data_IF_555317567592
#
_entry.id   IF_555317567592
#
_cell.length_a   1.000
_cell.length_b   1.000
_cell.length_c   1.000
_cell.angle_alpha   90.00
_cell.angle_beta   90.00
_cell.angle_gamma   90.00
#
_symmetry.space_group_name_H-M   'P 1'
#
loop_
_entity.id
_entity.type
_entity.pdbx_description
1 polymer ?
#
# COMPACT_ATOMS: atom_id res chain seq x y z
N UNK A 1 31.13 1.34 11.88
CA UNK A 1 29.94 1.14 12.81
C UNK A 1 28.71 0.81 11.85
N UNK A 2 28.26 -0.06 11.10
CA UNK A 2 27.65 -0.22 9.72
C UNK A 2 26.18 0.16 10.68
N UNK A 3 25.56 1.09 10.08
CA UNK A 3 24.08 1.37 10.45
C UNK A 3 23.02 0.11 9.80
N UNK A 4 22.80 -0.69 10.85
CA UNK A 4 22.32 -1.86 10.16
C UNK A 4 20.64 -1.13 10.14
N UNK A 5 19.97 -1.40 8.69
CA UNK A 5 18.64 -1.30 8.74
C UNK A 5 17.93 -2.14 9.27
N UNK A 6 16.80 -1.51 9.83
CA UNK A 6 15.87 -2.22 10.42
C UNK A 6 14.60 -2.22 9.73
N UNK A 7 13.38 -2.74 9.65
CA UNK A 7 11.86 -2.90 8.40
C UNK A 7 11.65 -4.53 10.06
N UNK A 8 10.38 -2.99 10.41
CA UNK A 8 9.33 -3.59 11.20
C UNK A 8 7.82 -3.31 11.27
N UNK A 9 6.34 -3.81 11.14
CA UNK A 9 5.60 -3.32 11.23
C UNK A 9 5.43 -2.93 12.20
N UNK A 10 4.74 -1.09 12.28
CA UNK A 10 4.65 -0.29 13.32
C UNK A 10 3.42 -0.84 13.72
N UNK A 11 2.39 -0.37 12.94
CA UNK A 11 0.77 -1.06 13.41
C UNK A 11 0.08 -1.21 11.99
N UNK A 12 -1.31 -1.90 12.32
CA UNK A 12 -2.65 -2.03 11.25
C UNK A 12 -3.47 -1.56 12.13
N UNK A 13 -4.33 -0.23 11.42
CA UNK A 13 -5.76 -0.05 12.48
C UNK A 13 -6.35 0.24 10.88
N UNK A 14 -7.62 -0.46 11.46
CA UNK A 14 -9.36 -0.30 10.69
C UNK A 14 -9.65 1.21 10.82
N UNK A 15 -10.00 1.73 9.60
CA UNK A 15 -10.58 3.52 9.37
C UNK A 15 -11.81 2.85 9.12
N UNK A 16 -12.89 3.09 10.42
CA UNK A 16 -14.46 2.71 10.43
C UNK A 16 -15.20 3.03 9.49
N UNK A 17 -14.53 4.75 8.74
CA UNK A 17 -15.92 5.66 8.37
C UNK A 17 -15.54 5.88 6.65
N UNK A 18 -14.68 6.66 6.39
CA UNK A 18 -14.09 6.92 4.97
C UNK A 18 -12.21 6.96 5.19
N UNK A 19 -11.90 7.07 4.36
CA UNK A 19 -9.89 7.12 3.61
C UNK A 19 -10.25 8.24 3.44
N UNK A 20 -10.32 9.41 3.79
CA UNK A 20 -10.05 10.62 3.98
C UNK A 20 -8.14 11.25 4.06
N UNK A 21 -8.13 11.75 3.93
CA UNK A 21 -6.27 11.90 4.32
C UNK A 21 -6.29 12.52 5.73
N UNK A 22 -6.99 12.97 6.16
CA UNK A 22 -7.42 13.43 7.47
C UNK A 22 -7.71 12.62 8.23
N UNK A 23 -8.67 11.68 7.78
CA UNK A 23 -8.87 10.87 9.03
C UNK A 23 -7.66 9.74 8.74
N UNK A 24 -7.07 9.12 8.12
CA UNK A 24 -5.81 8.66 8.16
C UNK A 24 -4.56 9.06 8.88
N UNK A 25 -4.40 10.75 8.48
CA UNK A 25 -3.48 11.34 9.58
C UNK A 25 -3.61 11.16 11.00
N UNK A 26 -5.14 11.28 11.54
CA UNK A 26 -5.57 11.41 12.72
C UNK A 26 -5.56 9.56 13.20
N UNK A 27 -5.18 9.21 12.85
CA UNK A 27 -5.35 7.73 13.09
C UNK A 27 -3.77 7.36 13.19
N UNK A 28 -3.15 7.90 12.84
CA UNK A 28 -1.77 8.10 12.63
C UNK A 28 -1.25 8.55 14.37
N UNK A 29 -1.54 9.78 14.15
CA UNK A 29 -1.44 10.92 15.15
C UNK A 29 -1.96 10.11 16.59
N UNK A 30 -2.77 9.64 16.18
CA UNK A 30 -3.85 8.75 17.41
C UNK A 30 -2.62 7.86 18.47
N UNK A 31 -2.10 7.05 17.22
CA UNK A 31 -1.18 6.42 17.75
C UNK A 31 -0.02 6.23 18.17
N UNK A 32 0.81 7.35 17.92
CA UNK A 32 1.44 7.89 18.02
C UNK A 32 1.72 8.56 19.47
N UNK A 33 0.63 9.38 19.77
CA UNK A 33 0.02 9.93 21.40
C UNK A 33 -0.03 8.53 22.26
N UNK A 34 -0.86 7.87 21.69
CA UNK A 34 -1.26 6.67 22.76
C UNK A 34 0.48 6.04 23.23
N UNK A 35 1.63 5.55 22.26
CA UNK A 35 2.50 5.29 22.37
C UNK A 35 3.65 6.06 22.92
N UNK A 36 3.24 7.26 22.93
CA UNK A 36 4.42 8.76 23.48
C UNK A 36 5.28 8.25 22.55
N UNK A 37 4.85 8.42 21.24
CA UNK A 37 5.95 8.67 20.07
C UNK A 37 6.52 10.41 19.67
N UNK A 38 6.87 10.70 19.31
CA UNK A 38 7.23 12.09 18.66
C UNK A 38 7.20 11.70 17.02
N UNK A 39 5.73 12.66 16.84
CA UNK A 39 5.35 12.78 15.43
C UNK A 39 6.93 12.92 14.68
N UNK A 40 7.57 14.33 15.49
CA UNK A 40 8.56 15.01 15.02
C UNK A 40 10.23 13.75 14.35
N UNK A 41 9.55 12.61 14.96
CA UNK A 41 10.75 11.19 14.43
C UNK A 41 10.47 11.13 13.26
N UNK A 42 9.13 10.95 12.61
CA UNK A 42 9.08 10.65 11.02
C UNK A 42 9.72 11.78 10.28
N UNK A 43 10.85 11.00 9.96
CA UNK A 43 12.30 11.53 8.68
C UNK A 43 11.23 11.68 7.00
N UNK A 44 10.93 10.79 7.05
CA UNK A 44 10.43 10.21 5.39
C UNK A 44 8.66 9.84 5.77
N UNK A 45 8.10 9.97 4.60
CA UNK A 45 6.99 9.29 4.43
C UNK A 45 6.47 8.40 3.08
N UNK A 46 6.65 7.38 2.46
CA UNK A 46 6.02 7.17 1.32
C UNK A 46 5.03 6.49 1.24
N UNK A 47 4.01 7.15 -0.04
CA UNK A 47 2.48 6.67 -0.02
C UNK A 47 2.19 6.21 -1.50
N UNK A 48 1.07 5.41 -1.89
CA UNK A 48 0.42 5.07 -3.28
C UNK A 48 0.29 6.92 -3.54
N UNK A 49 0.47 7.31 -5.05
CA UNK A 49 -0.21 8.49 -5.48
C UNK A 49 -1.72 8.84 -5.06
N UNK A 50 -2.32 8.11 -4.06
CA UNK A 50 -3.53 8.26 -4.38
C UNK A 50 -3.68 9.78 -3.57
N UNK A 51 -4.75 10.49 -4.41
CA UNK A 51 -5.75 11.99 -3.65
C UNK A 51 -6.12 12.03 -2.10
N UNK A 52 -6.38 10.82 -1.34
CA UNK A 52 -6.22 10.60 -0.11
C UNK A 52 -5.17 10.66 0.56
N UNK A 53 -3.84 9.93 -0.09
CA UNK A 53 -2.47 10.16 0.61
C UNK A 53 -1.40 11.53 0.17
N UNK A 54 -2.01 11.87 -1.12
CA UNK A 54 -1.26 13.16 -1.81
C UNK A 54 -1.76 14.41 -2.03
N UNK A 55 -2.84 14.42 -2.00
CA UNK A 55 -4.51 15.50 -2.14
C UNK A 55 -3.12 17.14 -1.43
N UNK A 56 -2.98 18.01 -2.17
CA UNK A 56 -2.59 18.91 -1.88
C UNK A 56 -3.31 20.04 -0.45
N UNK A 57 -4.22 20.02 -0.14
CA UNK A 57 -5.35 20.47 0.87
C UNK A 57 -5.59 19.39 1.59
N UNK A 58 -6.19 18.22 1.34
CA UNK A 58 -6.95 17.44 2.23
C UNK A 58 -6.46 16.06 2.17
N UNK A 59 -4.96 15.81 1.89
CA UNK A 59 -4.57 14.89 1.87
C UNK A 59 -3.59 14.42 2.89
N UNK A 60 -3.18 12.92 3.39
CA UNK A 60 -2.84 12.65 4.59
C UNK A 60 -1.52 13.51 4.71
N UNK A 61 -0.62 13.17 3.72
CA UNK A 61 0.91 14.11 3.49
C UNK A 61 0.58 15.21 3.91
N UNK A 62 -0.28 16.20 3.70
CA UNK A 62 -0.60 17.44 3.70
C UNK A 62 -1.18 17.90 5.12
N UNK A 63 -1.60 17.35 5.49
CA UNK A 63 -2.01 16.88 6.92
C UNK A 63 -0.49 16.81 8.18
N UNK A 64 0.45 16.11 7.70
CA UNK A 64 1.26 15.73 7.85
C UNK A 64 2.69 16.70 8.02
N UNK A 65 2.43 17.36 7.00
CA UNK A 65 3.54 17.98 6.79
C UNK A 65 3.07 19.71 7.61
N UNK A 66 1.97 20.04 8.06
CA UNK A 66 1.31 20.70 8.77
C UNK A 66 2.21 20.89 10.68
N UNK A 67 2.32 19.37 10.81
CA UNK A 67 3.30 19.24 12.09
C UNK A 67 4.77 19.18 12.10
N UNK A 68 4.98 18.36 10.78
CA UNK A 68 6.16 18.07 10.37
C UNK A 68 6.85 18.51 9.11
N UNK A 69 6.70 19.78 8.75
CA UNK A 69 6.94 20.18 7.71
C UNK A 69 8.49 20.02 6.75
N UNK A 70 9.67 19.38 7.66
CA UNK A 70 10.95 18.86 7.25
C UNK A 70 10.58 17.23 6.35
N UNK A 71 9.72 16.91 6.42
CA UNK A 71 8.94 15.25 5.86
C UNK A 71 9.58 15.15 4.66
N UNK A 72 10.33 14.11 4.21
CA UNK A 72 10.79 13.90 3.01
C UNK A 72 9.67 13.10 3.00
N UNK A 73 8.76 13.54 1.18
CA UNK A 73 7.93 13.01 1.07
C UNK A 73 8.21 11.66 -0.52
N UNK A 74 7.47 10.86 -1.04
CA UNK A 74 8.04 9.52 -1.87
C UNK A 74 6.67 9.16 -2.17
N UNK A 75 6.93 9.40 -3.52
CA UNK A 75 5.70 8.47 -3.83
C UNK A 75 5.98 6.74 -4.25
N UNK A 76 4.97 5.94 -3.99
CA UNK A 76 5.35 4.31 -4.15
C UNK A 76 5.73 4.12 -5.36
N UNK A 77 7.31 3.70 -5.69
CA UNK A 77 7.89 3.33 -6.94
C UNK A 77 6.68 2.33 -7.89
N UNK A 78 6.46 1.05 -7.04
CA UNK A 78 5.62 -0.09 -7.69
C UNK A 78 5.01 1.00 -8.22
N UNK A 79 3.64 1.48 -8.07
CA UNK A 79 2.32 2.17 -8.54
C UNK A 79 2.71 3.16 -9.38
N UNK A 80 3.52 4.20 -9.06
CA UNK A 80 4.81 4.75 -10.64
C UNK A 80 5.01 3.83 -11.71
N UNK A 81 5.44 2.44 -11.35
CA UNK A 81 5.65 1.46 -12.60
C UNK A 81 4.89 0.90 -13.05
N UNK A 82 3.85 0.73 -12.55
CA UNK A 82 2.75 0.50 -12.77
C UNK A 82 2.04 1.14 -14.11
N UNK A 83 1.81 2.34 -13.75
CA UNK A 83 0.97 3.17 -14.23
C UNK A 83 2.20 3.55 -15.69
N UNK A 84 3.16 3.58 -15.15
CA UNK A 84 4.30 3.58 -16.68
C UNK A 84 4.10 2.30 -17.71
N UNK A 85 4.23 1.42 -17.04
CA UNK A 85 3.71 0.21 -17.70
C UNK A 85 2.61 0.36 -18.77
N UNK A 86 1.59 0.51 -18.24
CA UNK A 86 0.57 0.75 -18.63
C UNK A 86 0.26 1.58 -19.99
N UNK A 87 1.00 2.82 -19.91
CA UNK A 87 0.70 3.68 -21.15
C UNK A 87 2.45 3.36 -22.03
N UNK A 88 3.38 3.01 -21.82
CA UNK A 88 4.80 2.79 -22.63
C UNK A 88 4.84 1.83 -23.05
N UNK A 89 4.64 0.72 -23.02
CA UNK A 89 4.68 -0.30 -23.29
C UNK A 89 3.50 -1.62 -23.44
N UNK A 90 3.15 -1.80 -25.17
CA UNK A 90 1.67 -2.44 -25.41
C UNK A 90 1.88 -3.95 -24.59
N UNK A 91 3.25 -4.49 -25.36
CA UNK A 91 3.51 -5.65 -24.56
C UNK A 91 3.46 -5.78 -23.03
N UNK A 92 4.30 -5.18 -22.28
CA UNK A 92 3.98 -4.94 -20.70
C UNK A 92 2.65 -5.03 -20.13
N UNK A 93 2.09 -3.93 -21.14
CA UNK A 93 0.56 -3.55 -20.43
C UNK A 93 -0.36 -5.54 -20.80
N UNK A 94 -0.29 -5.48 -21.79
CA UNK A 94 -0.84 -7.02 -22.16
C UNK A 94 -0.70 -8.46 -21.28
N UNK A 95 0.76 -8.48 -21.08
CA UNK A 95 1.38 -9.47 -20.32
C UNK A 95 0.54 -9.03 -18.87
N UNK A 96 0.54 -8.00 -18.20
CA UNK A 96 0.49 -7.36 -16.90
C UNK A 96 -1.41 -7.48 -16.90
N UNK A 97 -2.00 -7.26 -18.04
CA UNK A 97 -3.37 -7.53 -18.08
C UNK A 97 -3.70 -9.25 -17.89
N UNK A 98 -2.98 -9.80 -18.97
CA UNK A 98 -3.48 -11.65 -18.47
C UNK A 98 -3.40 -11.94 -17.36
N UNK A 99 -2.17 -11.57 -16.03
CA UNK A 99 -2.07 -11.95 -14.98
C UNK A 99 -3.26 -11.36 -13.88
N UNK A 100 -3.44 -10.05 -14.59
CA UNK A 100 -4.87 -9.49 -13.53
C UNK A 100 -5.98 -10.30 -13.72
N UNK A 101 -6.42 -10.59 -15.62
CA UNK A 101 -7.35 -11.77 -15.27
C UNK A 101 -7.49 -12.73 -14.53
N UNK A 102 -6.02 -13.44 -14.71
CA UNK A 102 -5.83 -14.46 -14.33
C UNK A 102 -6.50 -14.56 -12.15
N UNK A 103 -5.97 -13.73 -12.31
CA UNK A 103 -6.17 -13.58 -10.68
C UNK A 103 -7.52 -13.16 -10.37
N UNK A 104 -7.77 -12.48 -10.92
CA UNK A 104 -9.31 -12.35 -10.95
C UNK A 104 -10.31 -13.32 -11.18
N UNK A 105 -10.12 -14.10 -12.04
CA UNK A 105 -10.74 -15.32 -12.03
C UNK A 105 -10.82 -16.38 -11.29
N UNK A 106 -9.46 -16.27 -10.59
CA UNK A 106 -8.90 -17.18 -9.49
C UNK A 106 -9.96 -16.48 -8.30
N UNK A 107 -9.73 -15.24 -7.99
CA UNK A 107 -10.63 -15.17 -6.84
C UNK A 107 -12.07 -14.67 -7.26
N UNK A 108 -12.43 -14.61 -7.93
CA UNK A 108 -13.67 -13.96 -8.00
C UNK A 108 -14.85 -15.31 -7.80
N UNK A 109 -14.64 -16.60 -8.05
CA UNK A 109 -15.04 -17.71 -7.77
C UNK A 109 -14.76 -18.45 -6.62
N UNK A 110 -15.50 -18.79 -5.61
CA UNK A 110 -15.04 -19.48 -3.95
C UNK A 110 -14.50 -20.88 -4.12
N UNK A 111 -14.85 -21.48 -5.47
CA UNK A 111 -14.23 -22.70 -5.93
C UNK A 111 -12.60 -22.89 -6.53
N UNK A 112 -12.75 -22.26 -7.37
CA UNK A 112 -11.50 -21.76 -7.80
C UNK A 112 -10.39 -21.16 -6.80
N UNK A 113 -10.85 -20.19 -5.88
CA UNK A 113 -9.93 -19.77 -4.65
C UNK A 113 -9.82 -21.03 -3.53
N UNK A 114 -10.63 -21.79 -3.28
CA UNK A 114 -9.93 -23.25 -2.63
C UNK A 114 -9.25 -24.30 -3.58
N UNK A 115 -9.48 -24.65 -5.18
CA UNK A 115 -8.87 -25.04 -5.87
C UNK A 115 -7.17 -24.47 -5.94
N UNK A 116 -6.80 -23.36 -5.73
CA UNK A 116 -5.88 -22.71 -6.08
C UNK A 116 -5.40 -22.68 -4.66
N UNK A 117 -6.16 -22.88 -3.48
CA UNK A 117 -5.20 -23.13 -2.44
C UNK A 117 -4.39 -24.41 -2.08
N UNK A 118 -5.48 -25.43 -2.67
CA UNK A 118 -4.70 -26.84 -2.56
C UNK A 118 -3.59 -26.92 -3.79
N UNK A 119 -3.86 -26.35 -4.71
CA UNK A 119 -2.37 -26.33 -6.00
C UNK A 119 -1.59 -25.73 -5.16
N UNK A 120 -1.08 -24.67 -4.45
CA UNK A 120 -0.44 -24.12 -3.40
C UNK A 120 0.32 -24.66 -2.54
N UNK A 121 -0.45 -25.81 -1.41
CA UNK A 121 -0.26 -26.74 -0.53
C UNK A 121 0.12 -27.56 -1.18
N UNK A 122 0.07 -28.16 -2.61
CA UNK A 122 0.35 -29.60 -3.41
C UNK A 122 1.87 -29.13 -3.52
N UNK A 123 2.19 -27.85 -3.80
CA UNK A 123 3.44 -27.40 -4.27
C UNK A 123 4.16 -26.91 -3.06
N UNK A 124 4.01 -27.11 -2.07
CA UNK A 124 4.93 -26.40 -0.94
C UNK A 124 5.26 -25.05 -0.94
N UNK A 125 4.22 -23.99 -1.94
CA UNK A 125 4.01 -22.83 -1.94
C UNK A 125 4.31 -22.01 -0.27
N UNK A 126 4.88 -21.03 -0.37
CA UNK A 126 4.62 -19.88 1.02
C UNK A 126 3.49 -19.17 1.07
N UNK A 127 2.91 -19.26 0.35
CA UNK A 127 1.79 -18.27 -0.20
C UNK A 127 0.63 -18.76 -0.80
N UNK A 128 -0.72 -19.29 0.04
CA UNK A 128 -1.92 -19.46 -0.63
C UNK A 128 -3.25 -18.88 -1.34
N UNK A 129 -3.15 -17.29 -1.18
CA UNK A 129 -4.00 -16.70 -1.62
C UNK A 129 -3.23 -15.35 -2.29
N UNK A 130 -4.17 -15.12 -3.35
CA UNK A 130 -3.89 -14.46 -4.09
C UNK A 130 -4.88 -12.69 -3.81
N UNK A 131 -3.97 -11.94 -3.51
CA UNK A 131 -4.95 -10.53 -3.82
C UNK A 131 -5.61 -10.37 -4.69
N UNK A 132 -7.02 -9.48 -4.81
CA UNK A 132 -7.57 -8.85 -5.69
C UNK A 132 -7.01 -7.57 -5.94
N UNK A 133 -6.68 -7.48 -7.48
CA UNK A 133 -6.15 -6.53 -8.28
C UNK A 133 -7.21 -5.57 -8.43
N UNK A 134 -7.41 -4.34 -8.00
CA UNK A 134 -8.59 -3.25 -8.33
C UNK A 134 -8.00 -2.31 -8.65
N UNK A 135 -7.26 -2.01 -9.33
CA UNK A 135 -7.53 -0.89 -10.48
C UNK A 135 -7.81 -0.61 -11.71
#
# INVERSE_FOLDING_TARGET
>A
MDQEIHEELLFARTLPTDTKGESIYNVLKDYFVEKAILLSNIISAAADGAPAMFGRYCGFISHLKQHVPGVFTIHCVIHQQHIVAKNLSTRLHQSLQLVINAINKIHINKLNSRLFTQLCEENDEAFHRLFLHTE
#
